data_IF_405940564081
#
_entry.id   IF_405940564081
#
_cell.length_a   1.000
_cell.length_b   1.000
_cell.length_c   1.000
_cell.angle_alpha   90.00
_cell.angle_beta   90.00
_cell.angle_gamma   90.00
#
_symmetry.space_group_name_H-M   'P 1'
#
loop_
_entity.id
_entity.type
_entity.pdbx_description
1 polymer ?
#
# COMPACT_ATOMS: atom_id res chain seq x y z
N UNK A 1 32.29 -3.33 37.29
CA UNK A 1 31.24 -3.26 35.74
C UNK A 1 29.88 -3.95 36.37
N UNK A 2 28.83 -2.79 36.67
CA UNK A 2 26.78 -2.87 37.08
C UNK A 2 26.95 -3.50 35.55
N UNK A 3 25.74 -4.38 35.34
CA UNK A 3 25.48 -4.60 34.47
C UNK A 3 24.02 -3.39 34.83
N UNK A 4 23.33 -3.04 33.51
CA UNK A 4 22.56 -1.79 33.76
C UNK A 4 21.33 -2.51 33.62
N UNK A 5 20.78 -3.19 34.57
CA UNK A 5 19.13 -3.55 34.62
C UNK A 5 18.52 -2.53 34.51
N UNK A 6 18.36 -2.06 33.24
CA UNK A 6 17.45 -1.20 32.39
C UNK A 6 16.39 -2.14 31.54
N UNK A 7 16.16 -3.43 31.99
CA UNK A 7 15.52 -4.53 31.38
C UNK A 7 14.02 -4.39 31.87
N UNK A 8 12.89 -3.73 32.30
CA UNK A 8 11.23 -4.72 32.09
C UNK A 8 10.77 -3.70 32.86
N UNK A 9 10.06 -2.46 33.06
CA UNK A 9 8.90 -1.71 33.33
C UNK A 9 8.24 -1.49 32.06
N UNK A 10 7.45 -2.51 31.59
CA UNK A 10 6.54 -2.76 30.68
C UNK A 10 5.38 -3.27 31.28
N UNK A 11 4.15 -2.81 31.13
CA UNK A 11 3.24 -3.12 31.71
C UNK A 11 2.55 -4.03 31.54
N UNK A 12 1.65 -5.14 31.63
CA UNK A 12 1.09 -6.49 31.29
C UNK A 12 0.37 -5.98 29.95
N UNK A 13 -0.27 -3.97 30.01
CA UNK A 13 -0.95 -3.79 28.49
C UNK A 13 0.26 -3.75 27.65
N UNK A 14 1.63 -3.03 27.62
CA UNK A 14 2.38 -3.03 26.86
C UNK A 14 2.92 -4.12 26.11
N UNK A 15 2.90 -5.16 27.28
CA UNK A 15 3.43 -6.76 26.97
C UNK A 15 2.04 -7.08 25.77
N UNK A 16 0.68 -6.80 26.28
CA UNK A 16 -0.58 -7.67 25.53
C UNK A 16 -0.33 -6.93 23.95
N UNK A 17 -0.38 -5.31 24.18
CA UNK A 17 -0.59 -4.78 22.51
C UNK A 17 0.69 -5.08 21.93
N UNK A 18 1.88 -5.20 22.49
CA UNK A 18 3.59 -5.94 21.59
C UNK A 18 2.81 -6.96 20.93
N UNK A 19 2.60 -8.08 21.83
CA UNK A 19 2.11 -9.50 21.54
C UNK A 19 0.97 -9.34 20.32
N UNK A 20 0.03 -8.62 20.18
CA UNK A 20 -0.87 -8.29 19.50
C UNK A 20 -0.75 -7.70 17.82
N UNK A 21 0.65 -6.43 18.04
CA UNK A 21 1.83 -6.14 16.80
C UNK A 21 2.03 -7.25 16.26
N UNK A 22 2.77 -8.21 17.28
CA UNK A 22 3.32 -9.09 16.13
C UNK A 22 2.93 -9.83 15.61
N UNK A 23 1.66 -10.82 16.03
CA UNK A 23 0.57 -11.66 15.58
C UNK A 23 0.41 -10.86 14.17
N UNK A 24 -0.43 -9.30 14.04
CA UNK A 24 -0.55 -8.31 12.79
C UNK A 24 0.33 -8.62 11.82
N UNK A 25 1.56 -8.14 12.38
CA UNK A 25 2.78 -8.37 11.71
C UNK A 25 3.21 -9.72 11.22
N UNK A 26 2.79 -10.71 11.66
CA UNK A 26 2.93 -11.89 11.23
C UNK A 26 2.43 -12.43 9.98
N UNK A 27 0.98 -11.67 10.20
CA UNK A 27 -0.41 -12.26 9.38
C UNK A 27 -0.02 -10.94 7.91
N UNK A 28 0.50 -9.78 7.98
CA UNK A 28 0.64 -9.42 6.98
C UNK A 28 1.86 -10.16 6.38
N UNK A 29 2.91 -10.32 6.56
CA UNK A 29 4.01 -10.73 5.73
C UNK A 29 3.47 -12.14 5.53
N UNK A 30 2.61 -13.01 5.60
CA UNK A 30 2.20 -13.68 5.30
C UNK A 30 1.12 -13.64 3.83
N UNK A 31 0.60 -12.44 3.91
CA UNK A 31 -0.17 -11.95 2.87
C UNK A 31 0.71 -11.40 1.74
N UNK A 32 2.13 -11.05 2.05
CA UNK A 32 2.64 -10.42 1.21
C UNK A 32 3.80 -11.51 0.17
N UNK A 33 4.03 -12.47 1.24
CA UNK A 33 4.34 -13.86 0.33
C UNK A 33 3.59 -14.54 -0.51
N UNK A 34 2.37 -14.54 -0.11
CA UNK A 34 1.30 -14.74 -0.51
C UNK A 34 0.80 -14.11 -1.88
N UNK A 35 0.68 -12.95 -2.04
CA UNK A 35 0.49 -12.04 -3.16
C UNK A 35 2.06 -12.39 -4.04
N UNK A 36 3.17 -11.72 -3.62
CA UNK A 36 4.65 -11.88 -4.23
C UNK A 36 4.61 -13.45 -5.04
N UNK A 37 4.66 -14.52 -4.41
CA UNK A 37 4.26 -15.71 -5.10
C UNK A 37 3.67 -16.18 -6.43
N UNK A 38 2.28 -15.43 -5.74
CA UNK A 38 1.33 -15.27 -7.07
C UNK A 38 1.93 -14.47 -8.44
N UNK A 39 1.90 -13.36 -7.72
CA UNK A 39 2.92 -12.50 -9.16
C UNK A 39 4.53 -12.33 -9.69
N UNK A 40 4.77 -13.90 -8.98
CA UNK A 40 5.99 -14.34 -9.52
C UNK A 40 7.37 -13.55 -9.21
N UNK A 41 6.81 -12.13 -8.35
CA UNK A 41 8.20 -11.44 -7.73
C UNK A 41 9.09 -12.04 -6.90
N UNK A 42 10.31 -11.52 -6.23
CA UNK A 42 10.69 -12.02 -4.92
C UNK A 42 10.03 -12.04 -3.32
N UNK A 43 10.50 -13.06 -2.95
CA UNK A 43 9.91 -12.82 -1.56
C UNK A 43 10.66 -11.66 -0.86
N UNK A 44 9.75 -10.90 0.20
CA UNK A 44 10.01 -9.69 1.06
C UNK A 44 10.13 -8.30 -0.18
N UNK A 45 9.54 -8.65 -1.39
CA UNK A 45 9.82 -7.14 -2.09
C UNK A 45 9.08 -6.43 -1.50
N UNK A 46 7.49 -6.56 -1.59
CA UNK A 46 6.82 -5.45 -0.69
C UNK A 46 7.27 -5.38 0.70
N UNK A 47 7.41 -6.00 1.65
CA UNK A 47 8.02 -5.28 2.85
C UNK A 47 9.31 -4.38 2.48
N UNK A 48 10.41 -4.86 1.65
CA UNK A 48 11.30 -3.89 1.26
C UNK A 48 11.07 -2.28 0.59
N UNK A 49 9.76 -2.52 -0.36
CA UNK A 49 9.63 -0.81 -0.68
C UNK A 49 9.65 -0.21 0.36
N UNK A 50 9.84 -0.38 1.62
CA UNK A 50 9.91 0.52 2.81
C UNK A 50 10.95 1.30 2.62
N UNK A 51 12.10 0.17 2.73
CA UNK A 51 13.60 0.61 2.45
C UNK A 51 14.11 1.15 1.28
N UNK A 52 13.28 1.28 0.54
CA UNK A 52 13.65 2.22 -0.92
C UNK A 52 14.41 3.31 -0.65
N UNK A 53 15.47 3.87 -0.97
CA UNK A 53 15.82 5.63 -0.80
C UNK A 53 15.55 6.66 -1.40
N UNK A 54 15.61 5.84 -2.67
CA UNK A 54 14.68 6.96 -3.74
C UNK A 54 13.08 6.70 -3.88
N UNK A 55 13.04 8.41 -3.60
CA UNK A 55 11.32 8.50 -3.81
C UNK A 55 11.08 8.05 -5.57
N UNK A 56 11.73 8.49 -6.55
CA UNK A 56 11.38 7.89 -7.86
C UNK A 56 10.99 6.46 -7.83
N UNK A 57 12.51 5.43 -7.36
CA UNK A 57 12.38 3.87 -7.69
C UNK A 57 11.03 3.56 -6.64
N UNK A 58 10.51 4.31 -5.66
CA UNK A 58 9.86 3.74 -4.52
C UNK A 58 8.39 4.31 -5.21
N UNK A 59 7.77 4.93 -5.53
CA UNK A 59 6.54 5.65 -6.57
C UNK A 59 6.14 4.57 -7.52
N UNK A 60 7.73 4.05 -8.36
CA UNK A 60 7.27 3.38 -9.72
C UNK A 60 7.24 2.11 -9.56
N UNK A 61 7.62 1.73 -8.11
CA UNK A 61 7.99 0.05 -7.96
C UNK A 61 6.43 -0.38 -7.00
N UNK A 62 6.33 0.64 -6.59
CA UNK A 62 4.70 0.41 -6.14
C UNK A 62 4.04 0.82 -7.18
N UNK A 63 3.66 1.43 -7.79
CA UNK A 63 2.20 1.40 -8.77
C UNK A 63 2.78 0.48 -10.09
N UNK A 64 3.95 -0.12 -10.24
CA UNK A 64 4.14 -1.43 -10.98
C UNK A 64 3.49 -2.76 -10.20
N UNK A 65 3.63 -2.83 -8.66
CA UNK A 65 3.29 -3.54 -7.91
C UNK A 65 1.68 -3.79 -7.82
N UNK A 66 0.90 -2.39 -7.85
CA UNK A 66 -0.66 -2.23 -8.04
C UNK A 66 -0.88 -2.88 -9.30
N UNK A 67 -0.61 -2.25 -10.40
CA UNK A 67 -0.73 -3.00 -11.58
C UNK A 67 -0.66 -4.21 -11.91
N UNK A 68 0.17 -5.02 -11.47
CA UNK A 68 0.32 -6.05 -11.97
C UNK A 68 -0.50 -7.07 -10.81
N UNK A 69 -0.60 -6.49 -9.72
CA UNK A 69 -1.68 -7.41 -8.93
C UNK A 69 -3.38 -7.45 -9.38
N UNK A 70 -3.41 -6.42 -9.70
CA UNK A 70 -4.99 -5.79 -10.52
C UNK A 70 -4.97 -7.04 -11.73
N UNK A 71 -4.09 -7.41 -12.38
CA UNK A 71 -3.94 -7.91 -13.96
C UNK A 71 -3.65 -9.23 -13.35
N UNK A 72 -3.06 -9.80 -12.08
CA UNK A 72 -3.46 -11.46 -11.91
C UNK A 72 -4.49 -11.30 -10.91
N UNK A 73 -5.21 -10.25 -10.65
CA UNK A 73 -6.51 -10.59 -10.08
C UNK A 73 -7.62 -10.85 -10.98
N UNK A 74 -7.65 -10.23 -12.27
CA UNK A 74 -8.08 -10.26 -13.36
C UNK A 74 -8.33 -11.61 -14.03
N UNK A 75 -7.64 -11.79 -14.07
CA UNK A 75 -6.78 -13.55 -15.02
C UNK A 75 -7.40 -14.15 -14.22
N UNK A 76 -7.17 -14.40 -12.68
CA UNK A 76 -7.83 -15.58 -11.52
C UNK A 76 -9.11 -15.40 -11.66
N UNK A 77 -9.89 -13.97 -12.00
CA UNK A 77 -11.79 -14.20 -12.24
C UNK A 77 -11.76 -14.53 -12.99
N UNK A 78 -11.17 -14.56 -14.45
CA UNK A 78 -11.82 -14.79 -16.08
C UNK A 78 -11.37 -16.12 -16.58
N UNK A 79 -10.14 -16.19 -16.44
CA UNK A 79 -9.14 -17.37 -17.14
C UNK A 79 -9.47 -18.63 -16.55
N UNK A 80 -9.71 -19.72 -17.68
CA UNK A 80 -9.38 -21.18 -17.61
C UNK A 80 -7.50 -21.02 -17.20
N UNK A 81 -7.00 -22.14 -17.11
CA UNK A 81 -5.51 -22.64 -17.44
C UNK A 81 -4.85 -22.43 -18.21
N UNK A 82 -5.79 -23.10 -19.13
CA UNK A 82 -5.20 -23.24 -20.92
C UNK A 82 -5.10 -21.65 -21.32
N UNK A 83 -5.98 -20.87 -20.96
CA UNK A 83 -5.66 -19.76 -22.09
C UNK A 83 -5.21 -18.57 -20.96
N UNK A 84 -4.87 -19.21 -19.50
CA UNK A 84 -3.88 -17.71 -18.39
C UNK A 84 -3.42 -16.72 -19.47
N UNK A 85 -2.02 -17.29 -20.09
CA UNK A 85 -1.03 -16.31 -20.25
C UNK A 85 -1.98 -15.09 -21.67
N UNK A 86 -2.87 -15.38 -22.28
CA UNK A 86 -4.08 -15.06 -23.00
C UNK A 86 -4.17 -14.04 -22.74
N UNK A 87 -5.23 -14.32 -21.38
CA UNK A 87 -6.06 -13.34 -21.00
C UNK A 87 -4.92 -12.12 -19.96
N UNK A 88 -4.15 -12.53 -19.45
CA UNK A 88 -2.49 -11.74 -18.97
C UNK A 88 -2.14 -10.74 -20.04
N UNK A 89 -1.62 -10.87 -21.22
CA UNK A 89 -0.78 -10.22 -21.91
C UNK A 89 -2.32 -9.46 -22.28
N UNK A 90 -3.78 -9.67 -23.09
CA UNK A 90 -5.06 -8.78 -22.86
C UNK A 90 -4.99 -7.75 -21.98
N UNK A 91 -5.21 -8.29 -20.74
CA UNK A 91 -5.45 -6.74 -19.57
C UNK A 91 -4.31 -6.31 -19.31
N UNK A 92 -2.58 -6.99 -19.60
CA UNK A 92 -1.66 -5.90 -19.17
C UNK A 92 -1.71 -4.87 -20.71
N UNK A 93 -2.28 -5.25 -21.36
CA UNK A 93 -2.78 -4.10 -22.76
C UNK A 93 -3.65 -3.55 -22.90
N UNK A 94 -4.55 -3.42 -21.53
CA UNK A 94 -5.34 -2.53 -21.26
C UNK A 94 -4.56 -0.97 -20.67
N UNK A 95 -5.44 0.18 -20.96
CA UNK A 95 -4.64 1.44 -19.99
C UNK A 95 -5.62 1.03 -18.90
N UNK A 96 -4.54 1.49 -17.73
CA UNK A 96 -4.86 1.42 -16.34
C UNK A 96 -6.30 1.94 -16.13
N UNK A 97 -6.51 2.51 -16.74
CA UNK A 97 -7.97 3.33 -15.77
C UNK A 97 -8.70 2.33 -16.37
N UNK A 98 -8.92 1.58 -17.68
CA UNK A 98 -9.86 1.13 -18.41
C UNK A 98 -9.56 -0.57 -17.46
N UNK A 99 -8.17 -1.18 -17.01
CA UNK A 99 -8.31 -2.11 -16.28
C UNK A 99 -9.35 -1.77 -15.37
N UNK A 100 -8.71 -0.65 -14.52
CA UNK A 100 -9.69 -0.89 -13.18
C UNK A 100 -10.98 -0.55 -12.90
N UNK A 101 -11.48 0.28 -14.37
CA UNK A 101 -13.08 0.15 -14.55
C UNK A 101 -13.44 -1.38 -14.40
N UNK A 102 -12.58 -2.15 -15.39
CA UNK A 102 -13.27 -3.56 -15.60
C UNK A 102 -13.12 -4.51 -14.23
N UNK A 103 -11.96 -4.41 -13.28
CA UNK A 103 -11.90 -4.72 -12.28
C UNK A 103 -13.29 -4.14 -11.35
N UNK A 104 -13.79 -3.36 -11.20
CA UNK A 104 -14.90 -2.77 -10.58
C UNK A 104 -16.27 -3.11 -10.93
N UNK A 105 -16.16 -3.70 -12.38
CA UNK A 105 -17.54 -4.29 -12.99
C UNK A 105 -17.67 -5.55 -12.98
N UNK A 106 -16.18 -6.23 -12.43
CA UNK A 106 -16.43 -7.98 -12.59
C UNK A 106 -16.59 -8.11 -10.77
N UNK A 107 -16.48 -7.20 -10.33
CA UNK A 107 -16.54 -7.02 -8.29
C UNK A 107 -15.28 -7.54 -7.96
N UNK A 108 -14.19 -7.54 -8.59
CA UNK A 108 -12.57 -7.87 -8.32
C UNK A 108 -11.82 -6.95 -7.18
N UNK A 109 -12.69 -5.45 -7.51
CA UNK A 109 -12.27 -4.74 -6.13
C UNK A 109 -13.90 -3.86 -6.11
N UNK A 110 -13.55 -3.22 -4.95
CA UNK A 110 -14.66 -1.75 -4.65
C UNK A 110 -14.21 -0.86 -5.30
N UNK A 111 -15.58 0.51 -5.20
CA UNK A 111 -15.08 1.78 -5.74
C UNK A 111 -13.86 2.05 -5.27
N UNK A 112 -13.92 2.12 -3.80
CA UNK A 112 -13.12 2.75 -2.77
C UNK A 112 -11.28 2.46 -3.08
N UNK A 113 -11.26 0.94 -3.50
CA UNK A 113 -10.09 0.40 -4.30
C UNK A 113 -9.49 1.22 -5.35
N UNK A 114 -10.40 0.96 -6.24
CA UNK A 114 -10.13 1.66 -7.57
C UNK A 114 -9.85 3.56 -7.15
N UNK A 115 -10.28 3.96 -6.28
CA UNK A 115 -9.84 5.41 -5.97
C UNK A 115 -8.67 5.19 -5.48
N UNK A 116 -8.07 4.34 -4.33
CA UNK A 116 -6.84 4.44 -4.26
C UNK A 116 -5.61 3.94 -5.23
N UNK A 117 -5.82 3.13 -5.70
CA UNK A 117 -5.08 2.75 -6.97
C UNK A 117 -5.02 3.72 -8.12
N UNK A 118 -6.06 4.42 -7.88
CA UNK A 118 -5.90 5.85 -9.12
C UNK A 118 -4.94 7.32 -8.54
N UNK A 119 -5.08 7.11 -7.18
CA UNK A 119 -4.19 8.02 -6.38
C UNK A 119 -2.90 7.87 -6.86
N UNK A 120 -2.27 6.52 -6.33
CA UNK A 120 -1.36 5.97 -6.66
C UNK A 120 -0.39 5.96 -7.86
N UNK A 121 -1.32 5.73 -8.78
CA UNK A 121 -0.99 5.95 -10.52
C UNK A 121 -0.98 7.25 -10.57
N UNK A 122 -1.55 8.46 -10.32
CA UNK A 122 -1.68 9.82 -9.99
C UNK A 122 -0.33 10.61 -9.99
N UNK A 123 0.19 9.49 -8.42
CA UNK A 123 1.88 10.00 -7.53
C UNK A 123 2.62 9.64 -8.69
N UNK A 124 2.18 8.52 -9.24
CA UNK A 124 3.50 8.23 -10.03
C UNK A 124 3.46 9.06 -11.42
N UNK A 125 2.39 9.36 -12.36
CA UNK A 125 2.13 9.77 -13.22
C UNK A 125 3.04 11.58 -13.42
N UNK A 126 2.59 12.23 -12.25
CA UNK A 126 2.76 13.13 -12.10
C UNK A 126 3.97 13.35 -11.26
N UNK A 127 4.84 12.28 -10.68
CA UNK A 127 5.99 12.82 -10.08
C UNK A 127 7.06 12.43 -11.02
N UNK A 128 6.81 10.63 -11.15
CA UNK A 128 7.60 10.11 -12.43
C UNK A 128 7.71 10.84 -13.60
N UNK A 129 7.23 10.90 -13.99
CA UNK A 129 6.73 12.06 -15.54
C UNK A 129 7.80 13.51 -15.89
N UNK A 130 7.80 13.83 -14.61
CA UNK A 130 8.63 15.51 -14.80
C UNK A 130 10.28 14.99 -14.35
N UNK A 131 10.78 15.02 -14.99
CA UNK A 131 11.92 14.68 -14.81
C UNK A 131 13.08 15.71 -13.94
N UNK A 132 12.55 15.96 -13.80
CA UNK A 132 12.64 17.40 -12.65
C UNK A 132 12.64 16.84 -11.37
N UNK A 133 12.32 16.08 -11.12
CA UNK A 133 11.70 15.30 -10.07
C UNK A 133 12.78 14.10 -9.61
N UNK A 134 13.66 13.92 -10.44
CA UNK A 134 14.87 13.16 -10.31
C UNK A 134 15.66 12.91 -9.12
N UNK A 135 15.78 12.46 -8.30
CA UNK A 135 16.38 12.79 -6.68
C UNK A 135 15.83 13.71 -5.99
N UNK A 136 14.71 14.40 -5.94
CA UNK A 136 13.58 14.71 -5.46
C UNK A 136 12.76 14.28 -4.16
N UNK A 137 11.98 14.77 -3.56
CA UNK A 137 11.63 13.80 -2.63
C UNK A 137 10.06 13.73 -3.01
N UNK A 138 8.63 12.81 -2.69
CA UNK A 138 7.76 13.19 -2.57
C UNK A 138 7.00 13.93 -1.80
N UNK A 139 7.64 14.28 -0.70
CA UNK A 139 7.46 15.27 0.24
C UNK A 139 7.47 16.41 -0.50
N UNK A 140 8.30 17.08 -1.06
CA UNK A 140 8.43 18.05 -1.39
C UNK A 140 7.30 18.44 -2.95
N UNK A 141 7.14 17.13 -3.74
CA UNK A 141 6.21 17.14 -4.86
C UNK A 141 4.77 17.25 -4.54
N UNK A 142 4.59 17.01 -3.21
CA UNK A 142 3.08 16.67 -2.67
C UNK A 142 2.86 18.59 -1.54
N UNK A 143 4.11 18.95 -0.90
CA UNK A 143 4.10 20.41 -0.55
C UNK A 143 3.94 21.28 -1.96
N UNK A 144 4.31 21.11 -3.15
CA UNK A 144 4.26 21.89 -4.04
C UNK A 144 2.76 22.06 -4.96
N UNK A 145 1.97 20.60 -4.61
CA UNK A 145 0.40 20.45 -4.89
C UNK A 145 -0.59 21.87 -4.24
N UNK A 146 -1.20 22.46 -5.57
CA UNK A 146 -2.63 22.94 -5.05
C UNK A 146 -2.70 22.13 -3.89
N UNK A 147 -3.87 23.14 -3.22
CA UNK A 147 -4.62 22.31 -2.31
C UNK A 147 -5.99 21.63 -2.40
N UNK A 148 -6.56 21.97 -3.46
CA UNK A 148 -7.67 20.91 -4.03
C UNK A 148 -6.66 19.87 -4.77
N UNK A 149 -5.62 19.70 -5.08
CA UNK A 149 -4.93 18.56 -5.72
C UNK A 149 -4.78 17.65 -4.39
N UNK A 150 -4.23 18.72 -3.24
CA UNK A 150 -3.98 17.78 -1.83
C UNK A 150 -4.83 16.54 -0.95
N UNK A 151 -5.77 17.71 -1.44
CA UNK A 151 -7.27 17.07 -0.67
C UNK A 151 -7.69 16.10 -1.46
N UNK A 152 -7.40 15.86 -2.94
CA UNK A 152 -8.04 14.82 -3.94
C UNK A 152 -7.51 13.98 -3.63
N UNK A 153 -5.98 13.50 -3.20
CA UNK A 153 -4.89 12.69 -3.42
C UNK A 153 -4.97 11.94 -2.31
N UNK A 154 -4.82 12.82 -0.59
CA UNK A 154 -5.25 12.78 0.31
C UNK A 154 -6.37 11.55 0.40
N UNK A 155 -7.55 12.32 0.06
CA UNK A 155 -8.85 11.60 -0.03
C UNK A 155 -8.96 10.26 -0.86
N UNK A 156 -8.42 10.06 -1.28
CA UNK A 156 -8.44 8.58 -2.29
C UNK A 156 -7.42 8.06 -2.04
N UNK A 157 -6.01 8.45 -1.01
CA UNK A 157 -5.71 6.99 -0.86
C UNK A 157 -6.14 6.30 0.54
N UNK A 158 -6.81 7.49 1.65
CA UNK A 158 -6.95 7.35 3.35
C UNK A 158 -8.26 6.88 3.15
N UNK A 159 -9.20 6.91 1.61
CA UNK A 159 -10.87 6.55 1.83
C UNK A 159 -11.69 7.35 2.60
N UNK A 160 -10.89 8.48 3.26
CA UNK A 160 -11.47 9.44 4.21
C UNK A 160 -11.98 11.10 3.31
N UNK A 161 -12.53 11.63 3.61
CA UNK A 161 -13.25 13.13 3.11
C UNK A 161 -12.22 14.21 3.74
N UNK A 162 -11.00 14.86 3.19
CA UNK A 162 -10.37 16.04 3.44
C UNK A 162 -11.09 17.67 3.32
N UNK A 163 -11.12 18.41 3.53
CA UNK A 163 -11.03 19.85 3.51
C UNK A 163 -9.38 20.35 3.18
N UNK A 164 -9.80 21.90 2.16
CA UNK A 164 -8.74 22.61 1.95
C UNK A 164 -8.00 23.15 2.80
N UNK A 165 -8.59 23.20 4.18
CA UNK A 165 -8.17 23.88 5.12
C UNK A 165 -7.39 23.13 6.20
N UNK A 166 -7.34 22.39 5.52
CA UNK A 166 -6.48 20.80 6.35
C UNK A 166 -5.09 21.41 6.65
N UNK A 167 -4.65 20.74 8.13
CA UNK A 167 -3.18 21.09 8.35
C UNK A 167 -2.30 20.22 7.46
N UNK A 168 -1.97 20.77 6.52
CA UNK A 168 -0.66 19.43 5.26
C UNK A 168 0.30 19.11 5.59
N UNK A 169 0.81 19.38 7.00
CA UNK A 169 2.33 19.52 7.35
C UNK A 169 2.45 18.10 7.77
N UNK A 170 1.68 17.25 8.37
CA UNK A 170 1.82 15.87 8.70
C UNK A 170 1.79 14.89 6.93
N UNK A 171 1.14 15.54 6.21
CA UNK A 171 0.36 14.78 5.29
C UNK A 171 1.72 15.22 4.26
N UNK A 172 2.33 16.07 4.20
CA UNK A 172 3.51 16.19 3.63
C UNK A 172 4.73 15.52 4.50
N UNK A 173 4.71 15.87 5.32
CA UNK A 173 6.02 14.90 6.17
C UNK A 173 5.67 13.55 6.24
N UNK A 174 4.89 12.69 6.03
CA UNK A 174 4.16 11.17 5.53
C UNK A 174 3.99 11.09 4.33
N UNK A 175 4.03 11.74 3.31
CA UNK A 175 4.05 11.28 2.11
C UNK A 175 3.68 9.81 1.49
N UNK A 176 4.88 9.31 1.77
CA UNK A 176 5.14 8.07 1.75
C UNK A 176 4.41 7.18 2.37
N UNK A 177 3.92 7.44 3.53
CA UNK A 177 2.80 6.60 4.73
C UNK A 177 1.84 6.50 3.96
N UNK A 178 1.33 8.38 3.28
CA UNK A 178 -0.21 7.96 2.73
C UNK A 178 0.25 7.17 1.47
N UNK A 179 0.79 6.75 0.55
CA UNK A 179 0.85 5.93 -0.39
C UNK A 179 1.75 4.30 0.32
N UNK A 180 1.57 4.04 1.37
CA UNK A 180 1.83 2.71 1.74
C UNK A 180 0.54 2.58 2.26
N UNK A 181 -0.43 3.29 2.97
CA UNK A 181 -1.59 3.01 3.23
C UNK A 181 -2.39 2.89 2.06
N UNK A 182 -2.65 3.71 0.77
CA UNK A 182 -3.36 3.30 -0.09
C UNK A 182 -2.63 1.75 -0.67
N UNK A 183 -1.32 1.33 -0.47
CA UNK A 183 -0.96 0.46 -1.36
C UNK A 183 -1.46 -0.96 -0.52
N UNK A 184 -1.42 -1.07 0.87
CA UNK A 184 -1.56 -1.66 2.00
C UNK A 184 -3.31 -2.24 1.53
N UNK A 185 -4.18 -1.17 1.78
CA UNK A 185 -5.67 -1.28 1.23
C UNK A 185 -5.86 -1.98 -0.16
N UNK A 186 -5.24 -1.92 -0.83
CA UNK A 186 -5.49 -2.16 -2.22
C UNK A 186 -5.10 -3.95 -2.36
N UNK A 187 -3.47 -4.14 -1.71
CA UNK A 187 -2.85 -5.68 -1.52
C UNK A 187 -3.67 -6.22 -0.67
N UNK A 188 -4.11 -6.18 0.24
CA UNK A 188 -5.47 -6.87 0.99
C UNK A 188 -6.57 -7.50 -0.08
N UNK A 189 -7.10 -6.39 -0.27
CA UNK A 189 -8.15 -6.60 -1.43
C UNK A 189 -7.68 -7.53 -2.59
N UNK A 190 -6.42 -7.91 -3.21
CA UNK A 190 -6.33 -8.26 -3.97
C UNK A 190 -5.97 -9.58 -4.03
N UNK A 191 -4.99 -9.98 -2.17
CA UNK A 191 -4.87 -11.06 -2.20
C UNK A 191 -5.56 -11.84 -1.67
N UNK A 192 -6.46 -11.54 -0.92
CA UNK A 192 -7.84 -12.16 -0.69
C UNK A 192 -8.61 -12.91 -1.75
N UNK A 193 -8.28 -12.67 -2.87
CA UNK A 193 -9.05 -12.85 -4.51
C UNK A 193 -8.27 -14.22 -4.59
N UNK A 194 -8.63 -15.38 -4.42
CA UNK A 194 -8.13 -16.52 -4.69
C UNK A 194 -7.91 -17.75 -3.65
N UNK A 195 -8.26 -16.59 -2.12
CA UNK A 195 -8.20 -17.68 -0.79
C UNK A 195 -9.06 -18.46 -0.55
N UNK A 196 -8.98 -19.59 0.11
CA UNK A 196 -10.62 -20.15 0.62
C UNK A 196 -11.29 -19.07 1.20
N UNK A 197 -12.37 -18.98 1.19
CA UNK A 197 -13.47 -18.40 2.31
C UNK A 197 -13.17 -17.40 3.75
N UNK A 198 -12.86 -19.24 4.63
CA UNK A 198 -12.19 -19.08 5.70
C UNK A 198 -10.76 -18.37 5.83
N UNK A 199 -10.07 -18.28 4.81
CA UNK A 199 -8.62 -17.64 5.00
C UNK A 199 -8.78 -16.16 4.64
N UNK A 200 -9.91 -15.65 3.74
CA UNK A 200 -10.41 -14.38 3.65
C UNK A 200 -11.18 -13.59 4.62
N UNK A 201 -11.69 -14.19 5.33
CA UNK A 201 -12.37 -13.65 6.28
C UNK A 201 -11.48 -13.49 7.79
N UNK A 202 -10.77 -14.41 8.15
CA UNK A 202 -9.55 -13.95 8.73
C UNK A 202 -8.52 -13.25 8.92
N UNK A 203 -8.27 -12.62 7.30
CA UNK A 203 -7.80 -11.29 6.74
C UNK A 203 -8.22 -10.31 7.15
N UNK A 204 -9.47 -10.51 7.18
CA UNK A 204 -10.38 -8.76 7.55
C UNK A 204 -10.45 -7.96 8.24
N UNK A 205 -10.36 -9.32 9.45
CA UNK A 205 -10.74 -8.89 10.58
C UNK A 205 -9.26 -7.75 11.31
N UNK A 206 -8.09 -7.86 11.11
CA UNK A 206 -6.50 -7.80 11.95
C UNK A 206 -5.87 -6.59 11.65
N UNK A 207 -6.05 -5.24 10.96
CA UNK A 207 -5.56 -4.58 10.42
C UNK A 207 -5.60 -3.02 10.99
N UNK A 208 -5.17 -2.46 11.79
CA UNK A 208 -5.23 -1.20 12.08
C UNK A 208 -3.98 -0.14 10.98
N UNK A 209 -4.28 0.92 10.85
CA UNK A 209 -3.52 1.81 10.51
C UNK A 209 -2.00 2.61 11.69
N UNK A 210 -2.25 2.16 12.63
CA UNK A 210 -0.91 2.17 13.69
C UNK A 210 0.25 1.31 13.61
N UNK A 211 -0.26 0.07 12.75
CA UNK A 211 0.25 -0.62 12.60
C UNK A 211 2.10 -0.76 11.49
N UNK A 212 1.43 0.28 10.37
CA UNK A 212 2.96 0.86 9.24
C UNK A 212 3.23 1.95 9.94
N UNK A 213 3.15 2.15 11.09
CA UNK A 213 4.39 3.37 11.32
C UNK A 213 5.40 3.21 12.29
N UNK A 214 5.51 2.09 13.16
CA UNK A 214 6.46 2.06 14.02
C UNK A 214 7.88 1.67 13.11
N UNK A 215 8.35 2.31 12.45
CA UNK A 215 10.22 2.63 11.77
C UNK A 215 10.37 3.90 12.47
N UNK A 216 9.47 5.16 13.14
CA UNK A 216 10.40 6.14 13.66
C UNK A 216 10.03 6.51 15.27
N UNK A 217 11.12 6.27 15.93
CA UNK A 217 11.08 5.86 17.09
C UNK A 217 10.46 7.61 17.45
N UNK A 218 9.47 7.41 18.20
CA UNK A 218 8.84 8.55 18.75
C UNK A 218 9.35 9.60 19.80
N UNK A 219 10.58 10.70 19.47
CA UNK A 219 11.39 11.53 20.32
C UNK A 219 10.34 11.33 21.79
N UNK A 220 10.71 11.19 22.76
CA UNK A 220 10.16 11.49 23.87
C UNK A 220 10.38 13.36 24.09
N UNK A 221 9.19 13.38 24.30
CA UNK A 221 8.88 14.94 24.52
C UNK A 221 9.52 15.12 25.82
N UNK A 222 10.67 16.14 25.74
CA UNK A 222 11.27 16.86 26.37
C UNK A 222 10.57 18.35 26.76
#
# INVERSE_FOLDING_TARGET
>A
MAVNEADDDWSDEDRQHLAEQAVRHAERLRLYTSLESRLGIPNGFIENLDSEKDDWAYIVKTAVLCEAAVTHALVSTVADEENRSVWYDHFSDLPNGKRLELAVKLRVISKGVKDQLNAVAQFRNSFAHEVSNLGGSLSNFFEQCSPDRKRELASKLLGITHTNDQDWRFYINNTRLLIAVGLVTAIKALAAIGLDTNDAAELERHWELADVYQGVPNPVQE
#
